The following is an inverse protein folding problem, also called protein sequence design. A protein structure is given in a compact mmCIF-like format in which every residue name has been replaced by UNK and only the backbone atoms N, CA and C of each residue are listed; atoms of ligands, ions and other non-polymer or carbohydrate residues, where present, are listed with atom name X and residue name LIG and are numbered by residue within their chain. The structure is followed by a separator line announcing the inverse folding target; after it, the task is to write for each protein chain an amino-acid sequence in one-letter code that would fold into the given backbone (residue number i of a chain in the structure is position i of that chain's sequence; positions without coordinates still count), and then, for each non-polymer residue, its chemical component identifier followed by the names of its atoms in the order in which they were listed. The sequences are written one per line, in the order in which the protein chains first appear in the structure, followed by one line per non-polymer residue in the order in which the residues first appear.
data_IF_959281072781
#
_entry.id   IF_959281072781
#
_cell.length_a   1.000
_cell.length_b   1.000
_cell.length_c   1.000
_cell.angle_alpha   90.00
_cell.angle_beta   90.00
_cell.angle_gamma   90.00
#
_symmetry.space_group_name_H-M   'P 1'
#
loop_
_entity.id
_entity.type
_entity.pdbx_description
1 polymer ?
#
# COMPACT_ATOMS: atom_id res chain seq x y z
N UNK A 1 -21.34 -17.75 0.70
CA UNK A 1 -20.43 -16.27 0.17
C UNK A 1 -21.38 -15.52 0.27
N UNK A 2 -20.87 -14.49 0.95
CA UNK A 2 -21.43 -13.12 1.18
C UNK A 2 -21.07 -12.05 0.23
N UNK A 3 -22.01 -11.11 -0.26
CA UNK A 3 -21.65 -10.48 -1.34
C UNK A 3 -20.42 -9.35 -1.17
N UNK A 4 -20.09 -9.39 0.20
CA UNK A 4 -18.74 -8.32 1.11
C UNK A 4 -17.48 -9.54 0.71
N UNK A 5 -17.40 -10.66 0.17
CA UNK A 5 -16.57 -11.75 0.40
C UNK A 5 -16.04 -12.29 -0.80
N UNK A 6 -17.03 -12.27 -2.01
CA UNK A 6 -17.20 -13.09 -3.00
C UNK A 6 -16.16 -13.00 -3.66
N UNK A 7 -15.83 -11.54 -4.20
CA UNK A 7 -14.83 -10.94 -4.69
C UNK A 7 -13.17 -11.68 -4.09
N UNK A 8 -12.96 -11.34 -2.55
CA UNK A 8 -11.57 -11.99 -1.87
C UNK A 8 -11.68 -13.65 -2.00
N UNK A 9 -12.79 -14.09 -2.12
CA UNK A 9 -12.87 -15.91 -2.47
C UNK A 9 -12.55 -16.27 -3.63
N UNK A 10 -13.06 -15.55 -4.49
CA UNK A 10 -12.51 -15.43 -6.05
C UNK A 10 -11.43 -15.26 -6.16
N UNK A 11 -10.44 -14.29 -6.11
CA UNK A 11 -8.64 -13.82 -6.00
C UNK A 11 -8.08 -15.14 -5.54
N UNK A 12 -8.47 -15.67 -4.15
CA UNK A 12 -7.53 -16.76 -3.44
C UNK A 12 -7.90 -17.62 -4.31
N UNK A 13 -9.25 -18.06 -4.82
CA UNK A 13 -9.30 -19.59 -5.69
C UNK A 13 -8.56 -19.50 -6.81
N UNK A 14 -8.52 -18.10 -7.53
CA UNK A 14 -7.93 -18.16 -8.67
C UNK A 14 -6.31 -17.72 -8.76
N UNK A 15 -5.55 -16.91 -7.66
CA UNK A 15 -4.49 -16.43 -8.04
C UNK A 15 -3.47 -17.09 -6.95
N UNK A 16 -4.08 -17.28 -5.75
CA UNK A 16 -2.91 -17.70 -4.34
C UNK A 16 -2.24 -19.13 -5.07
N UNK A 17 -2.70 -20.13 -5.19
CA UNK A 17 -2.09 -20.92 -6.03
C UNK A 17 -0.60 -20.60 -7.24
N UNK A 18 -1.17 -19.95 -7.69
CA UNK A 18 -0.14 -19.28 -8.99
C UNK A 18 1.02 -18.07 -8.19
N UNK A 19 0.72 -17.95 -7.13
CA UNK A 19 1.35 -16.53 -6.53
C UNK A 19 2.67 -17.77 -5.38
N UNK A 20 2.98 -18.63 -4.89
CA UNK A 20 3.59 -19.77 -4.66
C UNK A 20 5.04 -19.74 -5.90
N UNK A 21 4.35 -20.71 -6.98
CA UNK A 21 4.68 -20.39 -8.10
C UNK A 21 5.74 -19.38 -8.78
N UNK A 22 4.75 -17.90 -8.62
CA UNK A 22 5.29 -16.87 -8.75
C UNK A 22 6.71 -15.99 -7.78
N UNK A 23 6.17 -16.27 -6.99
CA UNK A 23 7.12 -15.81 -5.54
C UNK A 23 9.04 -16.90 -5.81
N UNK A 24 8.54 -18.22 -5.73
CA UNK A 24 9.52 -18.91 -6.36
C UNK A 24 10.48 -18.83 -7.75
N UNK A 25 9.95 -18.33 -8.51
CA UNK A 25 10.32 -17.73 -10.23
C UNK A 25 11.03 -16.53 -9.89
N UNK A 26 10.39 -15.59 -8.61
CA UNK A 26 11.01 -14.22 -8.42
C UNK A 26 12.31 -14.29 -7.92
N UNK A 27 12.45 -15.14 -7.21
CA UNK A 27 13.71 -15.51 -6.46
C UNK A 27 14.74 -15.57 -7.28
N UNK A 28 15.10 -15.54 -8.43
CA UNK A 28 15.99 -16.18 -9.23
C UNK A 28 16.53 -15.13 -10.23
N UNK A 29 15.90 -13.56 -9.72
CA UNK A 29 17.04 -12.42 -10.27
C UNK A 29 17.56 -11.54 -9.81
N UNK A 30 17.34 -11.86 -8.42
CA UNK A 30 18.38 -10.15 -7.37
C UNK A 30 17.74 -11.41 -5.95
N UNK A 31 18.97 -11.74 -5.12
CA UNK A 31 19.34 -12.01 -3.96
C UNK A 31 18.87 -11.30 -3.07
N UNK A 32 19.16 -9.77 -3.12
CA UNK A 32 18.77 -8.99 -1.98
C UNK A 32 17.24 -8.47 -2.62
N UNK A 33 16.61 -8.26 -2.96
CA UNK A 33 15.31 -7.83 -3.55
C UNK A 33 14.32 -9.33 -2.85
N UNK A 34 14.89 -10.12 -3.10
CA UNK A 34 14.37 -11.70 -2.69
C UNK A 34 14.24 -11.81 -1.07
N UNK A 35 15.21 -11.18 -0.47
CA UNK A 35 15.51 -11.29 0.71
C UNK A 35 14.94 -9.92 1.70
N UNK A 36 14.87 -8.77 1.41
CA UNK A 36 13.91 -7.98 1.51
C UNK A 36 12.39 -8.07 1.41
N UNK A 37 11.85 -8.89 0.01
CA UNK A 37 10.26 -9.23 0.40
C UNK A 37 10.32 -10.27 1.19
N UNK A 38 11.07 -11.49 1.38
CA UNK A 38 11.15 -12.27 2.65
C UNK A 38 11.02 -11.62 3.88
N UNK A 39 11.88 -10.49 4.17
CA UNK A 39 11.71 -9.85 5.73
C UNK A 39 10.46 -9.10 5.59
N UNK A 40 9.87 -8.37 4.92
CA UNK A 40 8.74 -7.74 4.50
C UNK A 40 7.56 -8.79 4.78
N UNK A 41 7.43 -10.23 4.39
CA UNK A 41 6.58 -10.70 4.20
C UNK A 41 6.11 -11.25 6.24
N UNK A 42 7.34 -11.65 6.59
CA UNK A 42 7.53 -12.23 7.79
C UNK A 42 7.21 -10.92 8.71
N UNK A 43 7.84 -10.14 8.71
CA UNK A 43 7.22 -8.73 9.30
C UNK A 43 5.80 -8.72 9.26
N UNK A 44 5.11 -8.72 8.07
CA UNK A 44 3.66 -8.67 7.99
C UNK A 44 2.66 -9.79 8.36
N UNK A 45 3.31 -11.21 8.64
CA UNK A 45 2.64 -12.32 8.97
C UNK A 45 2.96 -12.26 10.64
N UNK A 46 3.86 -11.46 11.05
CA UNK A 46 3.61 -11.09 12.60
C UNK A 46 2.92 -11.30 13.47
N UNK A 47 2.12 -12.39 14.15
CA UNK A 47 1.23 -11.88 15.03
C UNK A 47 1.41 -10.51 16.18
N UNK A 48 2.50 -10.28 16.35
CA UNK A 48 2.80 -9.32 17.32
C UNK A 48 2.46 -7.79 17.50
N UNK A 49 2.33 -7.83 16.11
CA UNK A 49 2.11 -6.08 16.13
C UNK A 49 0.62 -6.16 15.17
N UNK A 50 -0.18 -4.94 14.94
CA UNK A 50 -1.27 -4.23 14.23
C UNK A 50 -0.55 -4.48 12.52
N UNK A 51 -1.10 -4.48 11.25
CA UNK A 51 -0.30 -3.93 10.42
C UNK A 51 -1.13 -2.98 9.52
N UNK A 52 -0.68 -1.64 9.24
CA UNK A 52 -1.34 -0.90 8.42
C UNK A 52 -1.31 -0.69 6.85
N UNK A 53 -1.68 -1.17 5.86
CA UNK A 53 -1.60 -1.31 4.28
C UNK A 53 -1.40 0.62 4.07
N UNK A 54 -0.84 1.44 2.67
CA UNK A 54 -0.94 2.31 2.54
C UNK A 54 -0.68 2.48 0.78
N UNK A 55 -1.47 2.78 0.19
CA UNK A 55 -1.66 2.73 -1.02
C UNK A 55 -2.25 4.11 -1.26
N UNK A 56 -0.88 4.58 -1.87
CA UNK A 56 -1.28 6.35 -2.59
C UNK A 56 -0.51 6.28 -3.86
N UNK A 57 -1.33 6.77 -5.27
CA UNK A 57 -1.40 6.76 -6.45
C UNK A 57 -1.69 8.06 -6.48
N UNK A 58 -0.71 8.51 -7.18
CA UNK A 58 -0.18 9.96 -7.87
C UNK A 58 -0.66 10.11 -9.57
N UNK A 59 -0.40 8.91 -10.05
CA UNK A 59 -0.70 8.78 -11.50
C UNK A 59 0.47 9.31 -12.50
N UNK A 60 0.04 8.77 -13.47
CA UNK A 60 1.17 8.64 -14.29
C UNK A 60 1.83 9.70 -14.92
N UNK A 61 1.28 11.19 -14.77
CA UNK A 61 1.98 12.28 -15.22
C UNK A 61 2.70 12.50 -14.29
N UNK A 62 3.25 12.33 -12.98
CA UNK A 62 4.39 12.25 -12.11
C UNK A 62 5.42 11.59 -12.18
N UNK A 63 5.48 10.15 -13.09
CA UNK A 63 5.90 9.21 -13.32
C UNK A 63 7.23 9.87 -14.30
N UNK A 64 6.53 10.92 -15.90
CA UNK A 64 7.65 11.63 -15.78
C UNK A 64 8.65 12.50 -16.11
N UNK A 65 8.13 13.06 -14.23
CA UNK A 65 9.25 14.23 -13.80
C UNK A 65 10.17 13.64 -13.02
N UNK A 66 11.14 12.72 -13.59
CA UNK A 66 12.31 12.12 -13.03
C UNK A 66 13.74 13.39 -13.00
N UNK A 67 13.71 14.48 -12.11
CA UNK A 67 15.73 14.16 -11.37
C UNK A 67 15.88 15.36 -10.63
N UNK A 68 14.71 16.30 -10.10
CA UNK A 68 15.44 17.52 -9.60
C UNK A 68 15.06 18.08 -8.34
N UNK A 69 13.63 17.43 -8.00
CA UNK A 69 13.27 18.12 -6.53
C UNK A 69 13.35 17.89 -5.18
N UNK A 70 13.66 18.61 -4.11
CA UNK A 70 13.96 17.90 -3.18
C UNK A 70 13.18 17.42 -2.09
N UNK A 71 13.51 16.76 -0.97
CA UNK A 71 12.50 15.98 -0.08
C UNK A 71 11.38 16.40 0.64
N UNK A 72 11.73 18.03 0.39
CA UNK A 72 10.90 18.68 1.05
C UNK A 72 9.82 19.68 -0.05
N UNK A 73 9.39 18.91 -0.37
CA UNK A 73 7.75 19.51 -1.37
C UNK A 73 6.76 19.99 -0.82
N UNK A 74 6.38 20.97 -0.52
CA UNK A 74 5.39 21.39 0.94
C UNK A 74 4.16 20.68 0.35
N UNK A 75 3.77 21.06 -1.16
CA UNK A 75 2.72 20.83 -2.25
C UNK A 75 2.44 19.18 -2.18
N UNK A 76 3.03 17.99 -1.79
CA UNK A 76 3.35 16.93 -1.54
C UNK A 76 2.53 16.31 -0.38
N UNK A 77 2.97 16.93 0.56
CA UNK A 77 3.02 17.14 1.86
C UNK A 77 1.54 17.08 2.15
N UNK A 78 1.27 18.67 1.53
CA UNK A 78 -0.12 19.26 1.84
C UNK A 78 -1.60 18.60 0.87
N UNK A 79 -1.03 17.92 0.04
CA UNK A 79 -1.57 17.08 -0.93
C UNK A 79 -2.09 15.54 0.32
N UNK A 80 -1.07 15.16 -0.09
CA UNK A 80 -1.03 13.51 0.76
C UNK A 80 -1.44 13.22 1.99
N UNK A 81 -0.69 14.62 2.65
CA UNK A 81 -0.41 14.50 4.01
C UNK A 81 -1.66 13.65 4.84
N UNK A 82 -3.03 13.66 4.36
CA UNK A 82 -4.17 13.22 5.33
C UNK A 82 -4.25 11.70 5.19
N UNK A 83 -3.31 10.90 4.70
CA UNK A 83 -2.73 9.80 4.52
C UNK A 83 -2.19 9.45 5.66
N UNK A 84 -1.08 10.23 5.77
CA UNK A 84 -0.20 9.66 7.38
C UNK A 84 -1.13 9.93 8.39
N UNK A 85 -1.76 11.24 8.17
CA UNK A 85 -2.58 11.72 9.49
C UNK A 85 -3.58 10.05 9.76
N UNK A 86 -4.40 9.81 8.80
CA UNK A 86 -5.04 8.56 9.03
C UNK A 86 -4.04 7.25 9.51
N UNK A 87 -2.97 7.23 9.20
CA UNK A 87 -2.18 5.91 9.86
C UNK A 87 -2.24 6.61 11.48
N UNK A 88 -1.40 7.77 11.98
CA UNK A 88 -1.49 8.46 13.36
C UNK A 88 -2.64 8.24 14.34
N UNK A 89 -3.82 8.52 13.27
CA UNK A 89 -5.01 8.34 13.67
C UNK A 89 -5.19 6.67 14.23
N UNK A 90 -5.18 5.88 13.72
CA UNK A 90 -5.23 4.55 13.66
C UNK A 90 -4.42 3.71 14.73
N UNK A 91 -2.91 4.26 14.14
CA UNK A 91 -1.88 3.55 15.45
C UNK A 91 -1.64 4.37 17.07
N UNK A 92 -2.39 5.60 17.12
CA UNK A 92 -2.96 6.18 18.43
C UNK A 92 -2.94 5.26 19.86
N UNK A 93 -3.72 4.12 19.34
CA UNK A 93 -3.92 3.00 20.56
C UNK A 93 -3.68 1.76 20.42
N UNK A 94 -2.25 1.64 19.29
CA UNK A 94 -1.23 0.87 19.80
C UNK A 94 0.15 1.37 20.27
N UNK A 95 1.05 0.63 21.17
CA UNK A 95 2.05 0.33 21.52
C UNK A 95 3.08 0.45 20.26
N UNK A 96 3.27 -0.30 19.16
CA UNK A 96 3.85 -0.50 18.39
C UNK A 96 2.72 -0.93 17.06
N UNK A 97 3.31 -0.38 15.75
CA UNK A 97 2.51 -0.51 14.65
C UNK A 97 3.55 -0.47 13.32
N UNK A 98 3.09 -1.81 13.05
CA UNK A 98 3.97 -1.96 11.53
C UNK A 98 3.15 -1.23 10.30
N UNK A 99 3.62 -0.46 9.48
CA UNK A 99 3.17 0.05 8.17
C UNK A 99 3.82 0.05 6.55
N UNK A 100 3.11 -0.69 6.24
CA UNK A 100 3.65 -1.01 4.67
C UNK A 100 3.05 -0.06 3.28
N UNK A 101 3.82 0.41 3.40
CA UNK A 101 3.72 1.91 2.05
C UNK A 101 4.11 1.52 -0.11
N UNK A 102 2.86 1.24 0.22
CA UNK A 102 2.94 0.75 -1.36
C UNK A 102 2.15 2.50 -2.78
N UNK A 103 3.64 2.42 -3.18
CA UNK A 103 3.43 3.73 -3.87
C UNK A 103 4.06 3.93 -5.12
N UNK A 104 3.42 5.04 -6.34
CA UNK A 104 3.89 5.20 -7.79
C UNK A 104 5.25 6.35 -7.43
N UNK A 105 5.11 7.34 -6.45
CA UNK A 105 6.26 7.97 -6.38
C UNK A 105 7.38 7.52 -5.54
N UNK A 106 8.28 7.60 -5.85
CA UNK A 106 9.64 7.94 -5.15
C UNK A 106 9.72 8.94 -4.06
N UNK A 107 8.86 10.09 -4.20
CA UNK A 107 8.92 11.28 -3.61
C UNK A 107 7.98 10.82 -2.48
N UNK A 108 7.19 10.49 -2.40
CA UNK A 108 6.46 10.49 -1.54
C UNK A 108 6.63 9.33 -0.47
N UNK A 109 7.50 8.18 -1.17
CA UNK A 109 8.24 7.11 0.00
C UNK A 109 8.99 7.83 0.95
N UNK A 110 10.24 8.56 0.00
CA UNK A 110 10.58 9.35 0.76
C UNK A 110 10.77 10.23 1.86
N UNK A 111 9.32 10.91 1.83
CA UNK A 111 8.45 11.88 3.10
C UNK A 111 8.27 11.21 4.08
N UNK A 112 7.16 9.69 3.77
CA UNK A 112 7.36 9.00 4.93
C UNK A 112 8.30 8.27 5.67
N UNK A 113 9.64 7.65 4.60
CA UNK A 113 10.47 7.71 5.70
C UNK A 113 11.03 8.35 6.40
N UNK A 114 11.19 9.70 5.98
CA UNK A 114 11.40 11.07 6.77
C UNK A 114 10.50 11.26 7.91
N UNK A 115 9.46 11.00 7.74
CA UNK A 115 8.04 10.96 8.54
C UNK A 115 8.12 9.47 10.23
N UNK A 116 8.52 8.39 9.73
CA UNK A 116 8.69 7.66 10.48
C UNK A 116 10.07 7.23 10.55
N UNK A 117 10.95 7.55 10.26
CA UNK A 117 12.12 7.26 10.91
C UNK A 117 12.37 7.30 12.36
N UNK A 118 13.14 6.29 12.86
CA UNK A 118 13.22 6.02 14.16
C UNK A 118 14.03 7.05 14.94
N UNK A 119 14.63 7.94 14.39
CA UNK A 119 15.21 9.14 14.89
C UNK A 119 13.98 10.12 15.57
N UNK A 120 12.80 10.03 15.26
CA UNK A 120 11.64 11.28 15.50
C UNK A 120 11.39 10.72 16.79
N UNK A 121 11.94 11.78 17.85
CA UNK A 121 10.88 11.41 19.33
C UNK A 121 9.68 11.35 19.12
N UNK A 122 8.72 11.69 18.18
CA UNK A 122 7.70 11.71 18.20
C UNK A 122 7.13 10.49 17.82
N UNK A 123 7.16 9.70 16.69
CA UNK A 123 6.86 8.72 16.44
C UNK A 123 7.64 7.47 16.52
N UNK A 124 8.27 6.82 17.48
CA UNK A 124 8.89 5.98 17.77
C UNK A 124 8.33 4.81 17.99
N UNK A 125 6.78 4.75 17.92
CA UNK A 125 5.76 3.13 17.36
C UNK A 125 5.46 3.54 16.06
N UNK A 126 6.13 3.70 15.24
CA UNK A 126 5.44 3.29 13.65
C UNK A 126 7.25 2.81 13.08
N UNK A 127 6.93 1.63 12.81
CA UNK A 127 7.74 1.02 11.66
C UNK A 127 7.20 0.59 10.27
N UNK A 128 8.28 1.44 9.25
CA UNK A 128 7.65 1.53 7.91
C UNK A 128 8.38 0.57 7.17
N UNK A 129 7.75 -0.17 6.50
CA UNK A 129 7.73 -0.88 5.26
C UNK A 129 7.50 -0.53 4.30
N UNK A 130 8.58 0.17 3.36
CA UNK A 130 8.85 0.57 1.83
C UNK A 130 9.47 0.27 1.29
N UNK A 131 9.49 -0.03 -0.07
CA UNK A 131 10.32 0.05 -1.52
C UNK A 131 11.47 1.51 -1.59
N UNK A 132 12.64 1.47 -1.22
CA UNK A 132 13.68 2.38 -1.76
C UNK A 132 13.56 2.43 -3.12
N UNK A 133 13.20 1.36 -3.70
CA UNK A 133 13.88 1.18 -5.85
C UNK A 133 12.72 2.62 -6.43
N UNK A 134 13.72 2.77 -7.39
CA UNK A 134 12.48 3.31 -8.57
C UNK A 134 11.28 1.95 -9.25
N UNK A 135 10.12 3.21 -8.85
CA UNK A 135 9.24 1.89 -9.68
C UNK A 135 9.30 1.79 -11.74
N UNK A 136 9.30 0.36 -11.57
CA UNK A 136 9.32 0.53 -12.83
C UNK A 136 8.31 0.19 -13.43
N UNK A 137 7.39 1.33 -14.62
CA UNK A 137 6.34 1.31 -14.96
C UNK A 137 6.14 0.11 -16.31
N UNK A 138 5.05 -0.19 -16.23
CA UNK A 138 4.41 -1.37 -17.40
C UNK A 138 4.77 -0.41 -18.90
N UNK A 139 3.96 0.39 -18.94
CA UNK A 139 3.64 1.46 -20.05
C UNK A 139 4.98 2.62 -20.56
N UNK A 140 6.03 2.37 -19.27
CA UNK A 140 7.42 3.51 -19.58
C UNK A 140 8.75 2.84 -19.44
N UNK A 141 8.49 1.45 -18.89
CA UNK A 141 10.04 1.12 -18.89
C UNK A 141 9.69 -0.25 -19.75
N UNK A 142 11.40 -0.62 -20.35
CA UNK A 142 11.37 -1.33 -21.26
C UNK A 142 11.61 -2.99 -20.43
N UNK A 143 11.30 -2.97 -19.30
CA UNK A 143 11.43 -3.70 -18.44
C UNK A 143 9.93 -4.30 -17.68
N UNK A 144 9.00 -4.18 -18.98
CA UNK A 144 7.77 -4.34 -18.51
C UNK A 144 7.25 -5.66 -17.49
N UNK A 145 7.77 -6.35 -18.10
CA UNK A 145 7.90 -8.10 -17.01
C UNK A 145 8.14 -7.60 -15.52
N UNK A 146 9.14 -7.14 -15.35
CA UNK A 146 9.91 -6.62 -14.09
C UNK A 146 9.01 -5.61 -13.26
N UNK A 147 8.31 -4.79 -13.99
CA UNK A 147 7.83 -3.94 -13.23
C UNK A 147 5.66 -4.83 -12.94
N UNK A 148 5.37 -5.53 -13.90
CA UNK A 148 4.17 -6.00 -13.40
C UNK A 148 4.61 -6.96 -12.18
N UNK A 149 5.55 -7.98 -11.99
CA UNK A 149 6.03 -8.57 -11.24
C UNK A 149 6.41 -8.30 -10.11
N UNK A 150 6.88 -6.99 -9.61
CA UNK A 150 7.05 -5.90 -8.86
C UNK A 150 5.73 -5.71 -8.31
N UNK A 151 5.42 -5.20 -9.54
CA UNK A 151 3.64 -4.37 -8.82
C UNK A 151 2.58 -5.57 -8.50
N UNK A 152 2.84 -6.92 -8.54
CA UNK A 152 2.24 -8.22 -7.74
C UNK A 152 2.63 -8.60 -6.34
N UNK A 153 3.94 -8.17 -6.52
CA UNK A 153 4.03 -8.30 -5.16
C UNK A 153 3.64 -7.69 -4.43
N UNK A 154 3.93 -6.37 -4.68
CA UNK A 154 3.95 -4.97 -3.78
C UNK A 154 2.17 -5.48 -3.46
N UNK A 155 1.07 -5.75 -4.52
CA UNK A 155 -0.26 -6.17 -4.37
C UNK A 155 -0.48 -7.28 -3.08
N UNK A 156 0.37 -8.17 -3.46
CA UNK A 156 0.34 -9.21 -2.33
C UNK A 156 0.81 -9.31 -0.68
N UNK A 157 1.60 -8.08 -0.59
CA UNK A 157 2.24 -7.84 0.84
C UNK A 157 1.36 -6.67 1.01
N UNK A 158 0.57 -6.10 0.35
CA UNK A 158 -0.59 -5.20 0.84
C UNK A 158 -1.30 -5.79 1.26
N UNK A 159 -2.15 -6.81 0.64
CA UNK A 159 -3.52 -7.77 0.73
C UNK A 159 -2.93 -8.46 2.10
N UNK A 160 -2.15 -8.67 2.82
CA UNK A 160 -1.82 -9.41 3.99
C UNK A 160 -1.69 -8.41 5.26
N UNK A 161 -1.55 -7.20 5.02
CA UNK A 161 -2.21 -5.83 6.06
C UNK A 161 -3.69 -5.99 6.91
N UNK A 162 -3.77 -6.08 8.18
CA UNK A 162 -5.09 -5.67 8.73
C UNK A 162 -6.01 -4.48 8.76
N UNK A 163 -5.36 -3.76 8.37
CA UNK A 163 -5.89 -2.72 8.17
C UNK A 163 -5.45 -1.37 6.67
N UNK A 164 -6.45 -0.97 5.76
CA UNK A 164 -6.27 -0.61 4.32
C UNK A 164 -6.65 1.38 4.40
N UNK A 165 -5.75 2.29 3.62
CA UNK A 165 -5.61 3.23 4.02
C UNK A 165 -5.51 3.36 2.05
N UNK A 166 -6.35 3.84 0.98
CA UNK A 166 -5.75 3.35 -0.61
C UNK A 166 -6.62 4.65 -1.10
N UNK A 167 -5.91 5.25 -2.08
CA UNK A 167 -6.18 6.36 -3.05
C UNK A 167 -7.15 5.68 -3.69
N UNK A 168 -8.92 6.66 -3.38
CA UNK A 168 -10.34 6.45 -3.74
C UNK A 168 -10.41 5.85 -5.08
N UNK A 169 -9.85 6.33 -6.39
CA UNK A 169 -9.62 6.29 -7.70
C UNK A 169 -8.77 4.93 -8.09
N UNK A 170 -7.91 4.61 -7.49
CA UNK A 170 -6.83 3.39 -7.26
C UNK A 170 -7.77 2.22 -7.70
N UNK A 171 -7.69 0.90 -8.78
CA UNK A 171 -7.63 -0.20 -8.98
C UNK A 171 -6.87 -0.73 -8.34
N UNK A 172 -5.80 0.05 -8.65
CA UNK A 172 -4.02 -0.90 -7.64
C UNK A 172 -3.66 -1.50 -5.77
N UNK A 173 -4.66 -0.51 -5.56
CA UNK A 173 -5.12 -0.71 -3.53
C UNK A 173 -6.43 -1.57 -3.65
N UNK A 174 -7.47 -1.15 -4.17
CA UNK A 174 -8.64 -1.96 -4.15
C UNK A 174 -8.88 -2.94 -4.27
N UNK A 175 -7.73 -4.00 -5.32
CA UNK A 175 -7.90 -5.20 -5.45
C UNK A 175 -7.39 -6.01 -4.34
N UNK A 176 -5.98 -5.87 -3.95
CA UNK A 176 -5.60 -6.01 -2.81
C UNK A 176 -6.39 -6.20 -1.32
N UNK A 177 -6.85 -4.67 -1.13
CA UNK A 177 -7.86 -4.61 -0.25
C UNK A 177 -8.70 -5.34 0.14
N UNK A 178 -9.37 -5.78 -1.15
CA UNK A 178 -10.87 -6.69 -1.26
C UNK A 178 -10.06 -8.44 -1.00
N UNK A 179 -9.29 -8.53 -1.74
CA UNK A 179 -8.78 -9.75 -1.39
C UNK A 179 -8.09 -10.03 -0.01
N UNK A 180 -7.64 -8.88 0.53
CA UNK A 180 -7.21 -9.38 2.26
C UNK A 180 -8.80 -9.93 3.17
N UNK A 181 -10.09 -9.50 2.50
CA UNK A 181 -11.54 -10.11 3.25
C UNK A 181 -11.40 -9.29 4.23
N UNK A 182 -10.52 -8.25 4.91
CA UNK A 182 -10.42 -7.16 6.00
C UNK A 182 -11.53 -5.93 5.86
N UNK A 183 -12.79 -6.68 5.23
CA UNK A 183 -13.70 -5.12 4.81
C UNK A 183 -13.77 -4.50 5.71
N UNK A 184 -13.84 -4.48 6.92
CA UNK A 184 -14.14 -3.08 8.02
C UNK A 184 -12.81 -2.67 8.67
N UNK A 185 -11.94 -2.38 7.91
CA UNK A 185 -10.53 -1.70 8.31
C UNK A 185 -9.96 -0.62 7.17
N UNK A 186 -10.95 -0.81 5.71
CA UNK A 186 -10.55 -0.21 4.32
C UNK A 186 -11.29 2.07 4.91
N UNK A 187 -10.00 2.02 3.95
CA UNK A 187 -10.15 3.51 4.16
C UNK A 187 -9.86 4.33 2.96
N UNK A 188 -10.53 5.13 2.24
CA UNK A 188 -10.56 5.66 0.88
C UNK A 188 -10.40 7.19 0.73
N UNK A 189 -9.33 7.34 0.42
CA UNK A 189 -8.83 8.59 0.51
C UNK A 189 -8.78 9.47 -0.86
N UNK A 190 -9.35 10.74 -0.85
CA UNK A 190 -8.76 11.65 -2.24
C UNK A 190 -7.26 12.64 -1.41
N UNK A 191 -6.61 13.00 -2.68
CA UNK A 191 -5.18 13.14 -2.52
C UNK A 191 -5.43 14.58 -1.14
N UNK A 192 -6.42 15.22 -1.46
CA UNK A 192 -6.60 16.33 -0.30
C UNK A 192 -7.33 16.28 0.81
N UNK A 193 -7.82 14.89 1.17
CA UNK A 193 -8.72 14.33 2.18
C UNK A 193 -7.78 14.93 3.49
N UNK A 194 -8.79 15.58 4.28
CA UNK A 194 -7.85 15.68 5.69
C UNK A 194 -9.01 14.55 6.95
N UNK A 195 -9.11 13.62 6.38
CA UNK A 195 -9.91 12.25 7.31
C UNK A 195 -9.83 12.57 8.34
N UNK A 196 -10.70 11.92 9.55
CA UNK A 196 -10.39 11.57 10.62
C UNK A 196 -10.90 10.01 10.76
N UNK A 197 -9.27 9.32 11.25
CA UNK A 197 -9.86 7.60 10.56
C UNK A 197 -9.85 7.17 11.80
N UNK A 198 -11.38 6.45 12.32
CA UNK A 198 -11.60 5.93 13.15
C UNK A 198 -11.98 4.43 12.95
N UNK A 199 -11.84 3.32 13.90
CA UNK A 199 -12.51 2.15 13.84
C UNK A 199 -14.12 2.33 13.51
N UNK A 200 -15.08 2.29 12.67
CA UNK A 200 -16.64 2.30 12.22
C UNK A 200 -16.94 3.43 11.17
N UNK A 201 -15.18 4.38 11.12
CA UNK A 201 -15.65 5.60 10.54
C UNK A 201 -15.48 5.66 8.98
N UNK A 202 -16.24 6.45 8.23
CA UNK A 202 -15.02 5.97 7.06
C UNK A 202 -14.93 5.09 6.17
N UNK A 203 -15.59 4.22 6.40
CA UNK A 203 -14.90 2.41 5.82
C UNK A 203 -15.82 2.67 4.45
N UNK A 204 -15.28 2.07 3.59
CA UNK A 204 -15.72 1.32 2.58
C UNK A 204 -16.35 0.16 1.98
N UNK A 205 -17.05 -0.07 1.90
CA UNK A 205 -17.84 -1.38 1.47
C UNK A 205 -17.30 -1.51 0.07
N UNK A 206 -17.31 -3.01 -0.67
CA UNK A 206 -17.67 -3.59 -1.55
C UNK A 206 -18.77 -3.19 -2.50
N UNK A 207 -19.81 -3.39 -2.27
CA UNK A 207 -20.99 -2.70 -2.49
C UNK A 207 -20.69 -1.22 -3.04
N UNK A 208 -20.14 -0.59 -2.43
CA UNK A 208 -20.45 0.78 -2.47
C UNK A 208 -18.93 0.89 -3.44
N UNK A 209 -17.78 0.86 -3.51
CA UNK A 209 -16.80 0.68 -4.26
C UNK A 209 -16.99 0.04 -5.86
N UNK A 210 -18.41 -0.75 -6.03
CA UNK A 210 -18.76 -1.30 -7.10
C UNK A 210 -19.10 -0.39 -8.25
N UNK A 211 -19.61 0.78 -7.55
CA UNK A 211 -20.07 1.63 -8.49
C UNK A 211 -19.00 3.22 -8.48
N UNK A 212 -18.09 2.99 -8.03
CA UNK A 212 -17.11 3.92 -8.15
C UNK A 212 -15.80 3.36 -9.34
N UNK A 213 -16.11 1.55 -9.68
CA UNK A 213 -15.15 1.17 -10.04
C UNK A 213 -15.50 1.39 -11.65
N UNK A 214 -16.73 1.41 -11.97
CA UNK A 214 -17.40 1.41 -13.69
C UNK A 214 -17.45 2.74 -13.90
N UNK A 215 -17.04 3.56 -13.97
CA UNK A 215 -17.22 5.02 -14.07
C UNK A 215 -18.74 5.51 -14.96
N UNK A 216 -19.20 4.79 -14.20
CA UNK A 216 -21.43 4.76 -14.84
C UNK A 216 -21.60 5.09 -13.84
#
# INVERSE_FOLDING_TARGET
MRPDNIFGCLYHMLLIPRLSTFIEASSVESRTDAVLFQKSLETLLSPEFPTIGIQIRIGDLFMKEDSSVGTKDPSLIERFGGFFTCVEDLSASNPETIVFLMSDSLRIRKIALNRWYSGSINHSHIQLLTSTTKVKHITYSKDTYIGFRDGLLDMFLYSLCDQHILTRDSGFGRVPAFASMKNRSLFSLTEKAKPKCALGEGQVTFTQSGREWSGV
#
